data_IF_071063028238
#
_entry.id   IF_071063028238
#
_cell.length_a   1.000
_cell.length_b   1.000
_cell.length_c   1.000
_cell.angle_alpha   90.00
_cell.angle_beta   90.00
_cell.angle_gamma   90.00
#
_symmetry.space_group_name_H-M   'P 1'
#
loop_
_entity.id
_entity.type
_entity.pdbx_description
1 polymer ?
#
# COMPACT_ATOMS: atom_id res chain seq x y z
N UNK A 1 -12.69 -2.33 16.86
CA UNK A 1 -12.31 -1.25 16.04
C UNK A 1 -11.02 -2.20 15.37
N UNK A 2 -11.45 -3.16 14.66
CA UNK A 2 -10.36 -4.26 13.87
C UNK A 2 -10.85 -4.39 12.70
N UNK A 3 -11.47 -3.32 11.70
CA UNK A 3 -12.24 -3.70 10.69
C UNK A 3 -11.27 -2.84 9.51
N UNK A 4 -10.38 -2.07 10.00
CA UNK A 4 -9.49 -1.28 8.77
C UNK A 4 -7.95 -1.90 8.60
N UNK A 5 -7.61 -2.69 10.05
CA UNK A 5 -6.66 -3.43 10.15
C UNK A 5 -6.52 -4.96 9.15
N UNK A 6 -8.13 -5.54 9.29
CA UNK A 6 -8.48 -6.67 8.58
C UNK A 6 -8.20 -6.20 7.17
N UNK A 7 -9.15 -5.10 7.07
CA UNK A 7 -9.65 -4.39 5.35
C UNK A 7 -8.09 -4.53 4.60
N UNK A 8 -7.07 -3.72 5.55
CA UNK A 8 -5.82 -3.66 4.71
C UNK A 8 -5.02 -5.31 4.73
N UNK A 9 -5.03 -6.23 5.29
CA UNK A 9 -4.39 -7.33 5.15
C UNK A 9 -5.34 -7.98 3.92
N UNK A 10 -6.50 -7.98 3.83
CA UNK A 10 -6.98 -8.29 2.85
C UNK A 10 -6.78 -7.91 1.64
N UNK A 11 -6.64 -6.84 1.29
CA UNK A 11 -6.35 -5.96 -0.17
C UNK A 11 -4.80 -5.94 -0.43
N UNK A 12 -4.12 -5.73 1.07
CA UNK A 12 -2.91 -5.89 0.50
C UNK A 12 -2.05 -7.71 -0.01
N UNK A 13 -3.24 -8.71 1.03
CA UNK A 13 -2.74 -10.29 -0.16
C UNK A 13 -3.32 -10.48 -1.38
N UNK A 14 -4.73 -9.60 -1.64
CA UNK A 14 -5.25 -9.75 -3.22
C UNK A 14 -4.25 -9.50 -4.06
N UNK A 15 -3.78 -8.09 -3.51
CA UNK A 15 -3.17 -7.38 -4.66
C UNK A 15 -1.70 -7.87 -4.94
N UNK A 16 -1.35 -8.72 -3.92
CA UNK A 16 -0.33 -9.66 -3.83
C UNK A 16 -0.06 -10.63 -5.11
N UNK A 17 -1.68 -11.47 -4.22
CA UNK A 17 -1.48 -12.59 -5.54
C UNK A 17 -1.94 -12.16 -6.95
N UNK A 18 -2.53 -11.04 -7.25
CA UNK A 18 -2.57 -10.62 -8.48
C UNK A 18 -1.68 -10.70 -9.13
N UNK A 19 -0.15 -9.16 -7.82
CA UNK A 19 1.10 -9.26 -8.62
C UNK A 19 1.75 -10.38 -9.03
N UNK A 20 1.82 -11.96 -8.00
CA UNK A 20 2.21 -13.19 -8.47
C UNK A 20 1.87 -13.53 -9.48
N UNK A 21 0.80 -13.49 -9.60
CA UNK A 21 -0.64 -14.05 -11.35
C UNK A 21 0.57 -13.43 -12.37
N UNK A 22 0.71 -11.81 -12.10
CA UNK A 22 1.15 -11.07 -13.15
C UNK A 22 2.73 -11.61 -13.59
N UNK A 23 3.77 -11.67 -12.96
CA UNK A 23 4.83 -11.54 -12.75
C UNK A 23 4.90 -13.09 -13.80
N UNK A 24 3.93 -13.91 -13.31
CA UNK A 24 4.23 -15.46 -13.98
C UNK A 24 4.02 -15.46 -15.74
N UNK A 25 2.58 -14.51 -15.57
CA UNK A 25 2.21 -14.61 -16.54
C UNK A 25 3.42 -13.66 -17.84
N UNK A 26 3.65 -12.73 -17.41
CA UNK A 26 4.76 -11.64 -17.51
C UNK A 26 6.10 -12.79 -18.04
N UNK A 27 6.84 -13.62 -17.17
CA UNK A 27 7.61 -14.27 -17.35
C UNK A 27 7.27 -15.40 -18.41
N UNK A 28 6.47 -16.14 -18.45
CA UNK A 28 5.74 -16.89 -20.18
C UNK A 28 5.84 -15.79 -21.08
N UNK A 29 5.32 -14.65 -21.22
CA UNK A 29 5.07 -14.31 -22.16
C UNK A 29 6.58 -13.69 -22.67
N UNK A 30 7.71 -13.11 -21.97
CA UNK A 30 9.16 -12.82 -22.77
C UNK A 30 9.86 -14.13 -22.95
N UNK A 31 9.48 -15.01 -22.02
CA UNK A 31 10.46 -16.23 -22.56
C UNK A 31 9.85 -16.55 -24.08
N UNK A 32 8.56 -16.66 -24.63
CA UNK A 32 8.01 -16.40 -25.85
C UNK A 32 8.70 -15.13 -27.51
N UNK A 33 8.65 -14.22 -26.21
CA UNK A 33 9.44 -13.24 -26.85
C UNK A 33 10.80 -12.90 -27.39
N UNK A 34 11.65 -13.50 -26.47
CA UNK A 34 13.03 -13.81 -26.76
C UNK A 34 13.20 -14.65 -27.82
N UNK A 35 12.62 -15.90 -27.94
CA UNK A 35 12.23 -16.98 -29.17
C UNK A 35 12.15 -16.52 -30.30
N UNK A 36 11.16 -15.15 -30.64
CA UNK A 36 10.83 -14.56 -32.11
C UNK A 36 11.73 -13.68 -31.94
N UNK A 37 12.61 -12.61 -31.31
CA UNK A 37 13.71 -12.17 -31.53
C UNK A 37 12.64 -10.55 -31.00
N UNK A 38 11.82 -10.54 -31.39
CA UNK A 38 11.29 -9.43 -31.32
C UNK A 38 11.89 -8.70 -29.66
N UNK A 39 12.14 -7.96 -29.66
CA UNK A 39 12.35 -6.97 -27.52
C UNK A 39 11.32 -6.08 -27.68
N UNK A 40 10.32 -6.10 -26.95
CA UNK A 40 9.60 -4.99 -26.74
C UNK A 40 9.68 -4.73 -25.24
N UNK A 41 9.85 -2.67 -25.09
CA UNK A 41 10.57 -2.18 -23.71
C UNK A 41 9.26 -2.69 -22.76
N UNK A 42 8.31 -2.68 -23.16
CA UNK A 42 6.80 -2.76 -22.56
C UNK A 42 7.14 -3.63 -21.47
N UNK A 43 7.43 -4.75 -21.50
CA UNK A 43 7.41 -6.12 -20.79
C UNK A 43 8.12 -6.09 -19.29
N UNK A 44 9.80 -5.51 -19.48
CA UNK A 44 10.70 -4.57 -18.59
C UNK A 44 9.38 -3.64 -17.69
N UNK A 45 8.56 -2.70 -18.05
CA UNK A 45 7.90 -2.46 -16.83
C UNK A 45 6.74 -2.98 -16.23
N UNK A 46 5.87 -3.65 -16.42
CA UNK A 46 5.65 -4.91 -16.18
C UNK A 46 6.34 -5.92 -15.45
N UNK A 47 6.66 -6.09 -15.81
CA UNK A 47 8.01 -7.16 -14.75
C UNK A 47 8.22 -6.77 -13.39
N UNK A 48 9.17 -5.16 -13.72
CA UNK A 48 9.73 -4.65 -12.80
C UNK A 48 8.60 -4.47 -12.01
N UNK A 49 7.28 -3.67 -12.23
CA UNK A 49 6.35 -3.31 -10.94
C UNK A 49 5.78 -4.76 -10.39
N UNK A 50 5.46 -5.46 -10.90
CA UNK A 50 5.32 -7.23 -10.34
C UNK A 50 6.15 -7.48 -9.87
N UNK A 51 7.66 -7.45 -9.84
CA UNK A 51 8.72 -8.17 -8.82
C UNK A 51 8.65 -7.39 -8.11
N UNK A 52 8.70 -5.73 -8.18
CA UNK A 52 8.48 -4.39 -6.90
C UNK A 52 7.26 -4.92 -6.05
N UNK A 53 6.37 -5.34 -6.77
CA UNK A 53 5.12 -5.63 -5.57
C UNK A 53 5.38 -7.08 -4.71
N UNK A 54 6.11 -7.87 -5.23
CA UNK A 54 6.23 -8.79 -5.01
C UNK A 54 7.30 -8.77 -3.70
N UNK A 55 8.28 -8.04 -4.14
CA UNK A 55 9.07 -7.70 -2.87
C UNK A 55 8.60 -7.28 -1.43
N UNK A 56 8.18 -5.99 -2.11
CA UNK A 56 8.00 -4.85 -1.07
C UNK A 56 6.94 -4.74 -0.41
N UNK A 57 5.59 -5.53 -0.56
CA UNK A 57 4.45 -6.13 0.17
C UNK A 57 5.20 -6.72 0.66
N UNK A 58 5.78 -7.88 0.78
CA UNK A 58 5.68 -8.89 1.92
C UNK A 58 6.36 -8.21 2.96
N UNK A 59 8.06 -7.77 2.27
CA UNK A 59 8.53 -6.30 3.54
C UNK A 59 7.85 -5.55 4.22
N UNK A 60 6.73 -4.84 3.62
CA UNK A 60 5.59 -3.78 4.46
C UNK A 60 4.95 -4.95 5.33
N UNK A 61 4.25 -6.12 5.16
CA UNK A 61 3.71 -6.72 5.84
C UNK A 61 4.49 -7.18 7.24
N UNK A 62 5.68 -7.93 6.94
CA UNK A 62 6.28 -8.21 8.12
C UNK A 62 7.20 -7.35 8.72
N UNK A 63 7.20 -6.34 8.50
CA UNK A 63 7.79 -4.93 8.78
C UNK A 63 6.88 -4.54 10.00
N UNK A 64 5.83 -5.23 9.88
CA UNK A 64 4.38 -4.57 10.82
C UNK A 64 4.46 -5.57 11.81
N UNK A 65 4.69 -6.83 11.04
CA UNK A 65 4.66 -7.71 12.48
C UNK A 65 5.88 -7.73 13.37
N UNK A 66 6.98 -7.60 12.84
CA UNK A 66 8.29 -7.61 13.78
C UNK A 66 8.92 -6.25 14.33
N UNK A 67 8.31 -5.71 13.57
CA UNK A 67 8.82 -4.23 14.63
C UNK A 67 7.67 -3.08 15.04
N UNK A 68 7.66 -3.07 16.21
CA UNK A 68 6.88 -1.86 17.24
C UNK A 68 7.80 -0.27 17.24
N UNK A 69 8.83 -0.74 16.16
CA UNK A 69 9.85 0.57 16.37
C UNK A 69 10.58 0.62 15.16
N UNK A 70 10.06 0.10 13.87
CA UNK A 70 11.15 0.48 12.92
C UNK A 70 10.52 1.62 12.54
N UNK A 71 11.82 2.85 11.47
CA UNK A 71 11.41 3.79 10.71
C UNK A 71 10.44 3.52 9.44
N UNK A 72 10.13 2.42 9.09
CA UNK A 72 9.50 1.95 7.77
C UNK A 72 7.76 1.83 8.14
N UNK A 73 7.49 1.84 9.52
CA UNK A 73 6.54 1.79 10.15
C UNK A 73 5.69 3.25 10.13
N UNK A 74 5.88 4.24 9.60
CA UNK A 74 5.80 5.96 9.86
C UNK A 74 4.53 5.72 8.71
N UNK A 75 3.70 6.34 8.36
CA UNK A 75 2.55 6.17 7.56
C UNK A 75 2.74 7.50 6.47
N UNK A 76 3.70 8.18 6.51
CA UNK A 76 4.25 9.04 5.47
C UNK A 76 4.92 8.31 4.90
N UNK A 77 6.06 7.14 4.58
CA UNK A 77 6.20 6.36 4.07
C UNK A 77 5.80 5.25 3.40
N UNK A 78 4.77 4.41 3.83
CA UNK A 78 3.85 4.13 3.58
C UNK A 78 2.72 4.16 2.62
N UNK A 79 2.00 5.90 2.73
CA UNK A 79 1.63 6.05 1.65
C UNK A 79 1.97 6.85 0.18
N UNK A 80 3.64 7.47 0.39
CA UNK A 80 4.12 7.50 -0.49
C UNK A 80 4.36 6.23 -1.51
N UNK A 81 5.56 4.83 -0.72
CA UNK A 81 5.05 3.83 -1.52
C UNK A 81 3.89 3.33 -2.09
N UNK A 82 3.14 3.36 -1.55
CA UNK A 82 1.47 2.88 -2.08
C UNK A 82 1.11 3.58 -3.46
N UNK A 83 1.91 5.21 -2.83
CA UNK A 83 1.59 5.99 -4.17
C UNK A 83 2.61 6.14 -5.21
N UNK A 84 3.77 5.36 -5.07
CA UNK A 84 4.67 5.15 -6.36
C UNK A 84 4.03 3.83 -6.94
N UNK A 85 3.79 2.54 -6.00
CA UNK A 85 2.83 1.64 -6.67
C UNK A 85 1.88 1.61 -7.63
N UNK A 86 0.85 2.33 -6.72
CA UNK A 86 -0.35 2.72 -7.71
C UNK A 86 -0.13 3.53 -8.92
N UNK A 87 1.05 4.43 -9.35
CA UNK A 87 1.30 5.54 -10.39
C UNK A 87 1.79 4.14 -11.08
N UNK A 88 2.59 3.15 -10.70
CA UNK A 88 3.16 2.23 -11.58
C UNK A 88 2.33 0.94 -12.26
N UNK A 89 1.31 1.00 -11.40
CA UNK A 89 0.81 -0.21 -12.16
C UNK A 89 -0.38 0.49 -13.16
N UNK A 90 -0.55 2.14 -13.25
CA UNK A 90 -1.45 2.50 -14.24
C UNK A 90 -0.87 2.96 -16.14
N UNK A 91 0.75 2.80 -16.28
CA UNK A 91 1.18 2.82 -17.65
C UNK A 91 1.47 1.28 -17.73
N UNK A 92 1.42 0.30 -17.03
CA UNK A 92 0.90 -0.77 -17.27
C UNK A 92 -0.04 -1.31 -17.57
N UNK A 93 -1.07 -0.71 -17.12
CA UNK A 93 -2.22 -0.83 -17.84
C UNK A 93 -2.87 -0.61 -19.02
N UNK A 94 -1.83 0.83 -18.99
CA UNK A 94 -2.44 1.55 -20.24
C UNK A 94 -1.76 1.47 -21.59
N UNK A 95 -0.54 0.63 -21.19
CA UNK A 95 0.00 0.49 -22.48
C UNK A 95 0.00 -1.13 -22.79
N UNK A 96 -0.49 -1.83 -21.30
CA UNK A 96 -1.69 -3.22 -22.49
C UNK A 96 -2.98 -2.91 -23.07
N UNK A 97 -3.36 -2.08 -22.46
CA UNK A 97 -4.06 -1.60 -23.57
C UNK A 97 -3.89 -1.26 -25.07
N UNK A 98 -2.93 0.10 -24.93
CA UNK A 98 -2.64 0.44 -26.69
C UNK A 98 -1.79 -1.73 -27.30
N UNK A 99 -1.43 -1.86 -26.74
CA UNK A 99 -0.47 -3.20 -27.80
C UNK A 99 -2.09 -4.36 -28.04
N UNK A 100 -2.60 -4.19 -26.76
CA UNK A 100 -4.04 -5.00 -27.89
C UNK A 100 -4.68 -4.60 -28.95
N UNK A 101 -4.63 -3.06 -28.55
CA UNK A 101 -5.32 -2.06 -29.70
C UNK A 101 -5.22 -2.12 -31.36
N UNK A 102 -3.54 -1.89 -30.74
CA UNK A 102 -2.48 -2.01 -32.15
C UNK A 102 -2.54 -3.26 -32.84
N UNK A 103 -2.25 -4.39 -32.05
CA UNK A 103 -2.11 -6.15 -32.71
C UNK A 103 -3.12 -6.68 -32.64
N UNK A 104 -4.23 -6.52 -32.46
CA UNK A 104 -5.96 -7.36 -32.09
C UNK A 104 -6.83 -6.09 -32.61
N UNK A 105 -7.06 -5.05 -32.85
CA UNK A 105 -7.76 -4.54 -33.31
C UNK A 105 -9.66 -4.71 -33.78
N UNK A 106 -9.44 -5.98 -34.01
CA UNK A 106 -10.95 -6.99 -34.45
C UNK A 106 -10.75 -8.36 -33.63
N UNK A 107 -10.39 -7.99 -32.31
CA UNK A 107 -10.61 -9.12 -31.32
C UNK A 107 -9.57 -10.56 -31.41
N UNK A 108 -9.87 -11.08 -30.54
CA UNK A 108 -9.00 -12.60 -30.34
C UNK A 108 -9.63 -13.68 -31.42
N UNK A 109 -10.46 -13.66 -32.72
CA UNK A 109 -11.16 -14.29 -33.22
C UNK A 109 -10.11 -15.23 -34.40
N UNK A 110 -9.52 -14.13 -34.91
CA UNK A 110 -9.24 -15.14 -36.16
C UNK A 110 -7.57 -15.16 -36.61
N UNK A 111 -6.79 -15.42 -35.40
CA UNK A 111 -5.36 -15.44 -35.44
C UNK A 111 -4.95 -17.28 -35.60
N UNK A 112 -4.57 -17.67 -36.40
CA UNK A 112 -3.61 -19.15 -36.63
C UNK A 112 -3.13 -19.86 -35.66
N UNK A 113 -2.94 -21.01 -34.72
CA UNK A 113 -2.66 -21.86 -34.58
C UNK A 113 -2.09 -21.42 -32.83
N UNK A 114 -1.64 -20.24 -32.57
CA UNK A 114 -0.97 -19.88 -31.64
C UNK A 114 -1.39 -18.31 -30.94
N UNK A 115 -1.84 -17.48 -32.11
CA UNK A 115 -2.53 -16.37 -31.49
C UNK A 115 -3.61 -16.38 -30.20
N UNK A 116 -4.46 -17.56 -30.49
CA UNK A 116 -5.15 -17.18 -29.69
C UNK A 116 -5.07 -17.43 -27.83
N UNK A 117 -3.72 -17.90 -27.53
CA UNK A 117 -3.53 -18.13 -26.37
C UNK A 117 -2.58 -16.70 -25.58
N UNK A 118 -2.18 -16.33 -26.56
CA UNK A 118 -1.22 -15.00 -26.25
C UNK A 118 -2.24 -13.44 -26.03
N UNK A 119 -2.97 -13.74 -26.57
CA UNK A 119 -4.42 -13.08 -26.71
C UNK A 119 -5.09 -12.83 -25.53
N UNK A 120 -5.79 -13.58 -25.38
CA UNK A 120 -5.93 -14.37 -23.74
C UNK A 120 -4.96 -13.85 -22.65
N UNK A 121 -4.03 -14.14 -22.82
CA UNK A 121 -3.13 -13.83 -22.02
C UNK A 121 -2.73 -12.39 -21.61
N UNK A 122 -2.84 -11.70 -22.75
CA UNK A 122 -2.66 -10.58 -22.53
C UNK A 122 -3.66 -9.23 -22.35
N UNK A 123 -5.06 -10.15 -22.44
CA UNK A 123 -6.13 -9.73 -22.23
C UNK A 123 -6.13 -9.85 -20.14
N UNK A 124 -5.58 -11.32 -19.88
CA UNK A 124 -5.45 -11.41 -18.83
C UNK A 124 -4.92 -10.57 -17.69
N UNK A 125 -3.19 -9.93 -18.32
CA UNK A 125 -2.82 -8.93 -17.67
C UNK A 125 -3.25 -7.56 -17.89
N UNK A 126 -3.88 -7.26 -18.72
CA UNK A 126 -4.63 -5.31 -18.89
C UNK A 126 -5.53 -5.93 -17.64
N UNK A 127 -6.24 -6.66 -17.48
CA UNK A 127 -7.70 -6.79 -16.50
C UNK A 127 -6.81 -7.10 -14.81
N UNK A 128 -5.81 -7.17 -14.55
CA UNK A 128 -5.44 -7.60 -13.81
C UNK A 128 -4.27 -6.12 -13.13
N UNK A 129 -4.11 -5.61 -14.52
CA UNK A 129 -3.29 -4.75 -13.81
C UNK A 129 -4.19 -3.39 -13.75
N UNK A 130 -5.05 -3.04 -14.16
CA UNK A 130 -6.52 -2.25 -13.95
C UNK A 130 -7.06 -2.58 -12.66
N UNK A 131 -7.18 -4.13 -12.34
CA UNK A 131 -7.52 -4.05 -11.15
C UNK A 131 -6.70 -3.63 -9.87
N UNK A 132 -5.82 -3.89 -9.70
CA UNK A 132 -4.38 -3.40 -8.90
C UNK A 132 -4.28 -2.19 -8.69
N UNK A 133 -4.30 -1.35 -9.83
CA UNK A 133 -4.22 -0.23 -9.85
C UNK A 133 -5.40 0.27 -9.47
N UNK A 134 -6.48 0.15 -9.60
CA UNK A 134 -8.14 0.25 -8.54
C UNK A 134 -7.62 -0.08 -7.37
N UNK A 135 -7.88 -1.11 -6.48
CA UNK A 135 -7.41 -1.58 -5.27
C UNK A 135 -6.36 -0.20 -4.67
N UNK A 136 -4.97 -0.65 -5.13
CA UNK A 136 -4.24 0.61 -4.64
C UNK A 136 -4.51 2.15 -4.34
N UNK A 137 -5.47 2.25 -6.03
CA UNK A 137 -5.29 3.50 -5.55
C UNK A 137 -6.59 4.20 -4.56
N UNK A 138 -7.56 3.31 -4.67
CA UNK A 138 -9.03 3.50 -3.49
C UNK A 138 -8.42 2.91 -1.61
N UNK A 139 -7.01 1.92 -1.83
CA UNK A 139 -6.68 2.04 -0.44
C UNK A 139 -5.93 3.18 -0.18
N UNK A 140 -5.36 3.59 -0.75
CA UNK A 140 -4.51 5.02 -1.10
C UNK A 140 -5.38 5.82 -0.41
N UNK A 141 -6.03 6.12 -0.97
CA UNK A 141 -6.84 7.56 -0.67
C UNK A 141 -7.77 7.48 0.64
N UNK A 142 -8.23 5.92 0.38
CA UNK A 142 -8.82 5.88 2.26
C UNK A 142 -7.90 6.33 3.29
N UNK A 143 -6.83 5.70 3.23
CA UNK A 143 -5.61 5.96 4.02
C UNK A 143 -5.27 7.54 4.11
N UNK A 144 -5.34 8.29 2.99
CA UNK A 144 -4.85 9.55 2.82
C UNK A 144 -6.16 10.15 3.36
N UNK A 145 -7.52 10.27 3.19
CA UNK A 145 -8.54 10.65 4.01
C UNK A 145 -8.56 10.51 5.52
N UNK A 146 -8.20 8.97 5.84
CA UNK A 146 -8.49 8.89 7.51
C UNK A 146 -7.37 9.88 7.75
N UNK A 147 -6.11 9.96 7.67
CA UNK A 147 -5.08 10.92 7.71
C UNK A 147 -5.54 12.28 7.66
N UNK A 148 -6.06 12.59 6.78
CA UNK A 148 -6.63 14.44 7.01
C UNK A 148 -7.76 14.28 8.37
N UNK A 149 -8.59 13.43 7.98
CA UNK A 149 -9.70 13.26 9.57
C UNK A 149 -8.83 13.24 10.57
N UNK A 150 -8.14 12.67 10.88
CA UNK A 150 -7.19 12.69 12.41
C UNK A 150 -6.52 13.67 12.80
N UNK A 151 -6.25 14.54 11.48
CA UNK A 151 -4.98 15.67 11.73
C UNK A 151 -5.91 17.01 11.93
N UNK A 152 -7.16 16.80 11.63
CA UNK A 152 -8.45 18.12 11.69
C UNK A 152 -9.00 17.91 12.98
N UNK A 153 -8.69 16.62 13.73
CA UNK A 153 -9.25 16.73 14.48
C UNK A 153 -8.57 16.77 16.28
N UNK A 154 -7.43 17.48 15.50
CA UNK A 154 -5.99 18.40 16.62
C UNK A 154 -5.19 16.71 17.05
N UNK A 155 -5.19 15.77 16.63
CA UNK A 155 -4.32 14.74 16.81
C UNK A 155 -2.71 15.59 16.62
N UNK A 156 -2.28 15.84 16.93
CA UNK A 156 -0.82 16.39 16.88
C UNK A 156 -0.06 15.04 17.20
N UNK A 157 0.73 15.01 15.79
CA UNK A 157 1.31 13.52 15.91
C UNK A 157 1.06 12.24 15.09
N UNK A 158 -0.20 12.46 13.81
CA UNK A 158 -0.74 11.12 12.94
C UNK A 158 0.29 10.96 12.03
N UNK A 159 1.42 12.06 11.46
CA UNK A 159 2.24 11.75 10.28
C UNK A 159 3.23 10.65 10.73
N UNK A 160 3.73 11.08 11.81
CA UNK A 160 4.81 10.27 12.55
C UNK A 160 4.32 8.82 13.86
N UNK A 161 3.31 8.74 13.65
CA UNK A 161 2.55 7.00 14.37
C UNK A 161 2.36 6.08 13.18
N UNK A 162 2.69 5.16 13.96
CA UNK A 162 2.88 3.88 13.25
C UNK A 162 1.60 3.80 12.42
N UNK A 163 0.85 3.20 11.45
CA UNK A 163 -0.43 3.10 10.65
C UNK A 163 -1.32 2.47 11.22
N UNK A 164 -0.57 1.46 12.50
CA UNK A 164 -1.22 0.78 13.56
C UNK A 164 -1.37 1.85 14.80
N UNK A 165 -1.12 2.91 14.78
CA UNK A 165 -1.42 3.82 15.59
C UNK A 165 -2.39 5.13 15.68
N UNK A 166 -2.93 5.00 14.87
CA UNK A 166 -4.05 5.78 14.11
C UNK A 166 -5.58 5.74 14.93
N UNK A 167 -5.98 6.80 15.88
CA UNK A 167 -6.89 6.83 16.49
C UNK A 167 -8.11 5.61 16.19
N UNK A 168 -8.45 5.25 15.20
CA UNK A 168 -9.60 3.87 14.63
C UNK A 168 -8.98 2.80 15.00
N UNK A 169 -7.23 2.45 15.65
CA UNK A 169 -7.12 0.87 15.98
C UNK A 169 -6.77 0.69 17.27
N UNK A 170 -7.01 -0.24 17.61
CA UNK A 170 -7.20 -0.55 19.09
C UNK A 170 -5.15 -0.24 20.09
N UNK A 171 -4.67 -0.34 19.05
CA UNK A 171 -3.07 0.08 20.32
C UNK A 171 -3.04 1.47 20.36
N UNK A 172 -3.91 2.29 19.93
CA UNK A 172 -4.03 3.90 20.03
C UNK A 172 -4.80 4.18 21.59
N UNK A 173 -5.80 3.33 22.03
CA UNK A 173 -6.29 3.20 22.92
C UNK A 173 -5.39 2.50 24.18
N UNK A 174 -4.42 1.92 24.48
CA UNK A 174 -3.48 1.01 24.95
C UNK A 174 -2.74 2.18 25.14
N UNK A 175 -2.14 2.72 23.85
CA UNK A 175 -0.62 3.90 24.56
C UNK A 175 -1.31 4.84 24.99
N UNK A 176 -2.80 5.44 24.59
CA UNK A 176 -3.26 6.60 25.63
C UNK A 176 -3.83 5.97 27.29
N UNK A 177 -4.01 4.81 27.40
CA UNK A 177 -4.38 4.47 28.62
C UNK A 177 -2.84 4.17 29.70
N UNK A 178 -1.70 3.82 28.62
CA UNK A 178 -0.51 3.63 29.43
C UNK A 178 0.22 5.26 29.93
N UNK A 179 -0.32 6.18 29.04
CA UNK A 179 0.52 7.57 29.59
C UNK A 179 -0.96 8.35 30.44
N UNK A 180 -1.86 7.85 30.71
CA UNK A 180 -2.79 8.71 31.38
C UNK A 180 -2.78 7.97 32.83
N UNK A 181 -1.77 7.41 33.37
CA UNK A 181 -1.31 6.34 34.48
C UNK A 181 -0.33 7.61 35.13
N UNK A 182 0.45 8.06 34.51
CA UNK A 182 1.58 8.72 35.10
C UNK A 182 1.14 10.40 34.81
N UNK A 183 0.03 10.63 35.33
CA UNK A 183 -0.36 12.38 35.87
C UNK A 183 -1.14 11.93 36.70
N UNK A 184 -0.53 11.88 37.76
CA UNK A 184 -1.12 11.83 39.41
C UNK A 184 -1.20 13.31 39.70
N UNK A 185 -1.98 14.23 40.43
CA UNK A 185 -2.35 15.61 40.72
C UNK A 185 -1.34 15.32 41.92
N UNK A 186 -0.38 16.41 41.90
CA UNK A 186 0.47 16.34 43.05
C UNK A 186 -0.17 18.36 43.33
N UNK A 187 -1.93 17.66 44.06
CA UNK A 187 -2.17 19.07 44.57
C UNK A 187 -2.23 19.66 46.11
N UNK A 188 -1.45 20.48 46.69
CA UNK A 188 -1.09 20.51 47.54
C UNK A 188 -0.05 21.43 47.89
N UNK A 189 -0.24 22.81 47.61
CA UNK A 189 0.14 24.81 47.72
C UNK A 189 -0.06 24.61 49.25
N UNK A 190 0.87 25.41 49.98
CA UNK A 190 1.20 25.11 51.18
C UNK A 190 0.18 26.37 52.53
N UNK A 191 -0.09 25.71 53.59
CA UNK A 191 0.15 26.85 54.69
C UNK A 191 1.04 27.82 55.07
N UNK A 192 0.71 28.97 54.91
CA UNK A 192 0.96 30.14 55.59
C UNK A 192 1.87 30.05 57.33
N UNK A 193 2.49 30.14 57.52
CA UNK A 193 3.04 30.62 59.07
C UNK A 193 4.13 32.39 58.37
N UNK A 194 2.78 33.46 58.79
CA UNK A 194 3.27 34.48 59.70
C UNK A 194 3.82 34.68 60.93
N UNK A 195 5.07 34.97 61.20
CA UNK A 195 5.78 35.26 61.98
C UNK A 195 6.22 37.06 62.23
N UNK A 196 6.05 37.72 63.36
CA UNK A 196 5.91 39.28 63.52
C UNK A 196 7.42 39.59 63.92
N UNK A 197 7.75 40.92 63.66
CA UNK A 197 9.58 41.20 64.43
C UNK A 197 9.08 41.49 65.76
N UNK A 198 10.26 41.05 66.51
CA UNK A 198 11.14 42.37 67.42
C UNK A 198 12.44 41.84 67.34
N UNK A 199 13.46 42.76 68.53
CA UNK A 199 14.22 43.77 68.05
C UNK A 199 15.42 43.73 68.35
#
# INVERSE_FOLDING_TARGET
>A
MAFFGVFRWFILTLVLMLAISTLGVAGHFTHLLYRSGEYIPLEGLVLATAALTVLTLPIMLLSDLIARRAYFSRVNWDLLWLFMLWALWLPSAALASHYRLDRFSGGCIFLSFSGPKICRELRAIEGISYASWILLMLYTFAVFGSAIVSHSRGHRGVWQSASRGLPYTSEFGDRQRGNVVTTSPTAGSPPMTETQPAA
#
